data_IF_140233700273
#
_entry.id   IF_140233700273
#
_cell.length_a   1.000
_cell.length_b   1.000
_cell.length_c   1.000
_cell.angle_alpha   90.00
_cell.angle_beta   90.00
_cell.angle_gamma   90.00
#
_symmetry.space_group_name_H-M   'P 1'
#
loop_
_entity.id
_entity.type
_entity.pdbx_description
1 polymer ?
#
# COMPACT_ATOMS: atom_id res chain seq x y z
N UNK A 1 -6.08 2.89 -17.00
CA UNK A 1 -8.08 2.90 -16.88
C UNK A 1 -8.47 1.82 -16.36
N UNK A 2 -7.78 0.67 -17.54
CA UNK A 2 -8.75 -0.66 -17.46
C UNK A 2 -8.61 -1.64 -15.78
N UNK A 3 -6.84 -0.58 -15.28
CA UNK A 3 -6.63 -1.60 -14.04
C UNK A 3 -7.79 -1.20 -12.84
N UNK A 4 -8.21 0.52 -12.90
CA UNK A 4 -9.01 0.93 -12.10
C UNK A 4 -10.14 0.72 -11.77
N UNK A 5 -11.21 -0.10 -13.63
CA UNK A 5 -12.24 -0.52 -13.49
C UNK A 5 -12.08 -1.49 -12.74
N UNK A 6 -10.82 -2.66 -12.81
CA UNK A 6 -10.98 -3.75 -12.03
C UNK A 6 -11.14 -3.71 -10.58
N UNK A 7 -10.53 -3.23 -10.29
CA UNK A 7 -10.37 -3.22 -8.83
C UNK A 7 -11.16 -1.70 -8.07
N UNK A 8 -12.28 -1.09 -8.98
CA UNK A 8 -13.36 -0.46 -8.70
C UNK A 8 -14.63 -2.08 -8.43
N UNK A 9 -14.77 -2.46 -9.77
CA UNK A 9 -15.53 -3.91 -9.74
C UNK A 9 -14.81 -4.84 -8.51
N UNK A 10 -13.94 -5.19 -8.55
CA UNK A 10 -12.97 -6.26 -7.36
C UNK A 10 -13.35 -5.39 -5.55
N UNK A 11 -13.42 -4.02 -5.29
CA UNK A 11 -13.95 -3.65 -4.50
C UNK A 11 -15.21 -4.02 -3.95
N UNK A 12 -15.73 -3.23 -5.21
CA UNK A 12 -18.07 -3.13 -4.64
C UNK A 12 -18.55 -5.15 -4.58
N UNK A 13 -17.54 -5.93 -5.11
CA UNK A 13 -18.07 -7.06 -4.91
C UNK A 13 -17.78 -7.91 -3.69
N UNK A 14 -16.22 -7.31 -3.05
CA UNK A 14 -16.11 -8.02 -1.67
C UNK A 14 -16.83 -6.65 -0.78
N UNK A 15 -16.86 -5.35 -0.79
CA UNK A 15 -17.69 -4.81 0.23
C UNK A 15 -19.10 -5.25 -0.22
N UNK A 16 -19.78 -5.53 -0.75
CA UNK A 16 -21.18 -6.19 -1.34
C UNK A 16 -21.56 -7.40 0.16
N UNK A 17 -20.19 -8.02 0.21
CA UNK A 17 -20.09 -9.41 1.13
C UNK A 17 -19.32 -8.94 2.81
N UNK A 18 -19.71 -7.65 3.17
CA UNK A 18 -19.70 -7.05 3.96
C UNK A 18 -18.13 -7.04 4.60
N UNK A 19 -16.88 -7.21 3.91
CA UNK A 19 -15.39 -7.00 4.02
C UNK A 19 -15.18 -6.02 3.79
N UNK A 20 -13.80 -5.93 4.43
CA UNK A 20 -12.99 -4.68 3.90
C UNK A 20 -12.23 -4.64 2.92
N UNK A 21 -13.04 -4.08 1.83
CA UNK A 21 -12.11 -4.38 0.14
C UNK A 21 -10.59 -3.79 0.38
N UNK A 22 -10.05 -3.40 1.42
CA UNK A 22 -8.57 -2.99 1.08
C UNK A 22 -7.82 -4.06 2.25
N UNK A 23 -8.18 -5.21 2.96
CA UNK A 23 -7.82 -6.54 2.51
C UNK A 23 -7.68 -7.16 1.85
N UNK A 24 -8.80 -7.44 0.95
CA UNK A 24 -8.81 -8.55 -0.10
C UNK A 24 -8.00 -7.52 -1.62
N UNK A 25 -7.91 -6.57 -1.62
CA UNK A 25 -6.85 -5.80 -2.50
C UNK A 25 -5.43 -5.89 -2.11
N UNK A 26 -5.11 -6.08 -0.93
CA UNK A 26 -3.96 -6.32 -0.13
C UNK A 26 -3.43 -7.59 -0.31
N UNK A 27 -4.06 -8.61 -0.19
CA UNK A 27 -4.18 -10.26 -0.48
C UNK A 27 -4.29 -10.23 -1.72
N UNK A 28 -4.70 -9.49 -3.04
CA UNK A 28 -4.62 -9.65 -3.98
C UNK A 28 -3.18 -9.45 -4.76
N UNK A 29 -2.95 -8.29 -4.16
CA UNK A 29 -1.58 -7.64 -4.34
C UNK A 29 -0.62 -9.13 -4.27
N UNK A 30 -0.27 -9.21 -2.78
CA UNK A 30 0.59 -10.94 -3.05
C UNK A 30 0.45 -11.62 -3.38
N UNK A 31 -0.71 -12.02 -4.18
CA UNK A 31 -1.12 -13.52 -4.93
C UNK A 31 -0.49 -13.22 -6.44
N UNK A 32 -1.01 -11.67 -7.01
CA UNK A 32 -0.55 -11.19 -7.99
C UNK A 32 1.25 -10.90 -7.98
N UNK A 33 1.80 -11.41 -6.94
CA UNK A 33 3.65 -10.97 -6.67
C UNK A 33 4.04 -12.27 -6.99
N UNK A 34 3.24 -13.17 -6.28
CA UNK A 34 3.79 -14.29 -6.07
C UNK A 34 3.92 -15.30 -7.19
N UNK A 35 2.94 -15.40 -8.38
CA UNK A 35 2.45 -15.19 -9.49
C UNK A 35 3.21 -14.57 -10.41
N UNK A 36 3.70 -13.05 -10.34
CA UNK A 36 4.80 -12.93 -10.99
C UNK A 36 6.20 -13.44 -10.66
N UNK A 37 6.54 -13.89 -9.21
CA UNK A 37 7.52 -14.32 -9.49
C UNK A 37 7.78 -15.34 -9.75
N UNK A 38 6.85 -16.84 -9.95
CA UNK A 38 6.74 -18.03 -10.47
C UNK A 38 7.19 -17.66 -12.01
N UNK A 39 6.08 -16.90 -12.85
CA UNK A 39 6.19 -16.78 -14.40
C UNK A 39 7.80 -16.29 -14.46
N UNK A 40 8.44 -15.73 -13.74
CA UNK A 40 9.58 -14.58 -14.06
C UNK A 40 10.24 -15.07 -14.81
N UNK A 41 10.87 -16.51 -15.15
CA UNK A 41 11.26 -17.68 -15.90
C UNK A 41 11.27 -18.06 -17.52
N UNK A 42 9.56 -17.66 -17.14
CA UNK A 42 9.02 -18.22 -18.75
C UNK A 42 8.32 -16.73 -19.52
N UNK A 43 8.77 -15.81 -19.06
CA UNK A 43 7.79 -14.46 -19.60
C UNK A 43 8.75 -13.35 -19.77
N UNK A 44 8.97 -12.25 -20.91
CA UNK A 44 9.75 -11.11 -21.01
C UNK A 44 9.36 -9.77 -20.04
N UNK A 45 10.65 -8.70 -19.88
CA UNK A 45 10.21 -8.23 -19.20
C UNK A 45 9.12 -6.90 -19.79
N UNK A 46 8.57 -6.82 -20.79
CA UNK A 46 6.96 -6.39 -21.24
C UNK A 46 6.18 -6.52 -20.49
N UNK A 47 6.03 -7.81 -19.94
CA UNK A 47 5.06 -8.96 -19.29
C UNK A 47 4.97 -8.53 -18.02
N UNK A 48 6.89 -8.21 -17.45
CA UNK A 48 7.23 -7.96 -15.81
C UNK A 48 6.30 -6.23 -15.54
N UNK A 49 6.57 -5.34 -16.54
CA UNK A 49 6.14 -4.23 -16.46
C UNK A 49 4.39 -3.79 -16.56
N UNK A 50 4.51 -4.04 -17.27
CA UNK A 50 2.87 -4.67 -17.21
C UNK A 50 1.90 -5.00 -16.08
N UNK A 51 2.90 -5.91 -15.59
CA UNK A 51 2.22 -6.74 -14.05
C UNK A 51 2.50 -5.84 -13.25
N UNK A 52 3.61 -5.11 -13.10
CA UNK A 52 3.79 -3.79 -12.20
C UNK A 52 3.06 -3.04 -12.07
N UNK A 53 3.11 -2.57 -13.35
CA UNK A 53 2.32 -1.24 -13.94
C UNK A 53 0.29 -1.24 -13.06
N UNK A 54 0.01 -2.81 -13.38
CA UNK A 54 -1.36 -3.40 -12.55
C UNK A 54 -1.26 -3.30 -11.00
N UNK A 55 0.30 -3.92 -10.50
CA UNK A 55 0.46 -4.04 -8.89
C UNK A 55 -0.01 -2.16 -8.59
N UNK A 56 0.70 -1.89 -9.23
CA UNK A 56 0.99 -0.34 -8.69
C UNK A 56 -0.38 0.43 -8.45
N UNK A 57 -1.43 0.57 -9.93
CA UNK A 57 -2.73 0.62 -9.89
C UNK A 57 -3.22 0.33 -8.77
N UNK A 58 -3.37 -0.96 -8.38
CA UNK A 58 -4.21 -1.45 -6.83
C UNK A 58 -3.74 -1.08 -5.87
N UNK A 59 -2.48 -0.91 -5.92
CA UNK A 59 -1.56 -0.38 -4.39
C UNK A 59 -2.33 1.25 -4.30
N UNK A 60 -2.41 2.17 -5.50
CA UNK A 60 -3.00 3.34 -5.47
C UNK A 60 -4.38 3.39 -4.88
N UNK A 61 -4.99 2.31 -5.21
CA UNK A 61 -6.55 3.00 -5.05
C UNK A 61 -6.52 2.28 -3.19
N UNK A 62 -5.96 1.13 -3.35
CA UNK A 62 -6.03 0.80 -1.74
C UNK A 62 -5.83 1.51 -0.54
N UNK A 63 -4.01 2.28 -1.22
CA UNK A 63 -3.70 3.06 0.14
C UNK A 63 -3.91 4.40 -0.40
N UNK A 64 -4.56 4.96 -0.76
CA UNK A 64 -4.93 5.85 -0.96
C UNK A 64 -5.13 7.00 0.66
N UNK A 65 -5.07 6.25 1.79
CA UNK A 65 -5.55 7.12 2.75
C UNK A 65 -4.63 6.76 4.83
N UNK A 66 -3.79 7.90 4.78
CA UNK A 66 -2.98 7.56 6.15
C UNK A 66 -3.64 8.64 7.35
N UNK A 67 -4.36 8.00 8.36
CA UNK A 67 -4.55 8.28 9.51
C UNK A 67 -5.80 9.14 9.08
N UNK A 68 -6.16 8.45 8.45
CA UNK A 68 -7.99 9.73 7.95
C UNK A 68 -7.58 11.36 6.66
N UNK A 69 -6.20 10.98 6.29
CA UNK A 69 -6.00 12.27 5.32
C UNK A 69 -6.01 11.17 4.41
N UNK A 70 -6.25 12.04 2.78
CA UNK A 70 -5.87 11.45 1.43
C UNK A 70 -4.23 11.80 1.42
N UNK A 71 -3.69 10.42 0.64
CA UNK A 71 -2.58 10.77 -0.05
C UNK A 71 -2.10 9.66 -0.95
N UNK A 72 -0.86 10.62 -1.72
CA UNK A 72 -0.73 9.67 -3.25
C UNK A 72 0.10 8.86 -3.22
N UNK A 73 -0.04 6.97 -2.94
CA UNK A 73 1.49 6.41 -2.49
C UNK A 73 2.06 6.42 -3.81
N UNK A 74 1.84 6.80 -5.58
CA UNK A 74 2.73 6.52 -6.11
C UNK A 74 3.01 7.98 -6.51
N UNK A 75 2.29 9.08 -6.34
CA UNK A 75 2.61 10.22 -7.16
C UNK A 75 3.72 11.04 -6.24
N UNK A 76 5.08 11.01 -6.17
CA UNK A 76 6.15 11.47 -5.32
C UNK A 76 6.16 12.89 -5.33
N UNK A 77 5.88 14.22 -7.06
CA UNK A 77 5.91 15.36 -6.58
C UNK A 77 5.13 15.72 -5.28
N UNK A 78 3.90 15.16 -5.66
CA UNK A 78 2.82 15.72 -4.68
C UNK A 78 2.86 15.84 -3.52
N UNK A 79 3.30 14.56 -2.93
CA UNK A 79 3.71 14.49 -1.83
C UNK A 79 4.86 15.30 -0.90
N UNK A 80 5.99 15.18 -2.07
CA UNK A 80 7.79 16.31 -1.59
C UNK A 80 6.80 17.40 -1.42
N UNK A 81 5.68 18.41 -1.81
CA UNK A 81 5.76 19.37 -2.43
C UNK A 81 5.01 19.75 -1.05
N UNK A 82 3.60 18.93 -0.90
CA UNK A 82 2.83 18.61 0.38
C UNK A 82 3.61 18.23 1.98
N UNK A 83 4.35 17.98 2.01
CA UNK A 83 5.15 17.43 3.09
C UNK A 83 6.04 18.79 3.76
N UNK A 84 6.53 19.35 3.30
CA UNK A 84 7.01 20.73 3.68
C UNK A 84 6.09 21.89 3.64
N UNK A 85 5.17 21.91 3.34
CA UNK A 85 3.89 22.51 3.84
C UNK A 85 2.98 22.41 4.49
N UNK A 86 2.89 21.22 4.63
CA UNK A 86 2.03 20.72 5.81
C UNK A 86 3.51 20.68 7.45
N UNK A 87 4.09 20.73 7.45
CA UNK A 87 5.27 20.97 8.35
C UNK A 87 5.64 21.93 8.33
N UNK A 88 5.44 23.25 7.54
CA UNK A 88 5.82 24.70 7.66
C UNK A 88 4.39 25.30 8.64
N UNK A 89 3.08 24.86 7.82
CA UNK A 89 1.75 25.34 8.33
C UNK A 89 1.84 25.08 9.44
N UNK A 90 2.05 23.35 9.87
CA UNK A 90 1.84 22.99 11.69
C UNK A 90 2.48 23.80 12.71
N UNK A 91 3.81 24.24 12.17
CA UNK A 91 4.68 24.80 12.62
C UNK A 91 4.32 26.34 13.35
N UNK A 92 3.47 26.88 12.27
CA UNK A 92 3.03 28.38 12.50
C UNK A 92 2.11 28.47 12.81
N UNK A 93 0.71 27.52 12.50
CA UNK A 93 -0.47 27.58 13.44
C UNK A 93 -0.19 27.13 14.50
N UNK A 94 0.62 26.16 14.88
CA UNK A 94 1.19 25.72 16.23
C UNK A 94 -0.03 24.47 16.19
N UNK A 95 -0.71 23.75 15.27
CA UNK A 95 -0.92 22.18 15.08
C UNK A 95 -0.50 21.25 15.15
N UNK A 96 -0.39 20.89 16.08
CA UNK A 96 0.51 19.70 16.04
C UNK A 96 0.55 18.18 15.31
N UNK A 97 -1.13 17.98 15.00
CA UNK A 97 -1.96 17.13 13.78
C UNK A 97 -0.84 17.55 12.33
N UNK A 98 -1.07 18.68 11.67
CA UNK A 98 -0.33 19.11 10.74
C UNK A 98 1.01 19.01 10.55
N UNK A 99 1.87 18.96 11.67
CA UNK A 99 3.36 18.42 11.94
C UNK A 99 3.12 17.22 11.61
N UNK A 100 2.37 16.49 12.87
CA UNK A 100 2.56 14.91 12.07
C UNK A 100 2.56 14.31 11.29
N UNK A 101 1.43 15.00 10.49
CA UNK A 101 0.87 14.34 8.62
C UNK A 101 2.08 15.13 8.28
N UNK A 102 2.75 16.20 8.24
CA UNK A 102 3.89 16.68 7.28
C UNK A 102 4.86 15.76 7.41
N UNK A 103 5.37 15.52 8.69
CA UNK A 103 6.40 14.02 8.98
C UNK A 103 6.64 13.14 8.75
N UNK A 104 5.04 12.11 8.77
CA UNK A 104 4.75 11.08 8.12
C UNK A 104 4.99 11.41 6.62
N UNK A 105 3.80 12.21 5.99
CA UNK A 105 4.61 12.35 4.47
C UNK A 105 6.16 12.07 4.70
N UNK A 106 6.87 12.96 4.95
CA UNK A 106 8.23 13.08 4.81
C UNK A 106 9.24 11.33 5.11
N UNK A 107 8.57 11.04 6.10
CA UNK A 107 9.25 9.23 6.24
C UNK A 107 8.72 8.26 5.47
N UNK A 108 7.63 8.66 5.00
CA UNK A 108 7.28 7.78 3.44
C UNK A 108 7.91 8.16 2.64
N UNK A 109 8.61 9.60 1.94
CA UNK A 109 9.15 9.85 0.62
C UNK A 109 10.29 9.28 0.99
N UNK A 110 11.39 9.32 2.58
CA UNK A 110 12.37 9.03 2.81
C UNK A 110 12.86 7.25 2.87
N UNK A 111 11.83 6.72 2.96
CA UNK A 111 11.64 5.49 3.04
C UNK A 111 11.64 4.82 1.78
N UNK A 112 10.87 5.53 0.85
CA UNK A 112 11.00 5.09 -0.46
C UNK A 112 12.34 5.14 -1.36
N UNK A 113 13.08 6.52 -0.95
CA UNK A 113 14.28 6.72 -1.79
C UNK A 113 15.10 5.78 -1.48
N UNK A 114 15.32 5.32 0.72
CA UNK A 114 16.22 4.18 0.70
C UNK A 114 15.73 3.03 -0.22
N UNK A 115 14.24 2.63 0.31
CA UNK A 115 14.19 1.48 -0.88
C UNK A 115 14.69 1.14 -2.02
N UNK A 116 14.51 2.43 -2.68
CA UNK A 116 15.41 2.21 -4.22
C UNK A 116 16.26 2.22 -4.37
N UNK A 117 17.19 2.87 -3.72
CA UNK A 117 18.61 3.02 -3.25
C UNK A 117 18.89 1.54 -2.89
N UNK A 118 18.63 0.72 -2.19
CA UNK A 118 19.34 -0.78 -1.77
C UNK A 118 18.60 -1.51 -3.28
N UNK A 119 17.18 -1.61 -3.83
CA UNK A 119 16.53 -2.31 -4.92
C UNK A 119 17.77 -2.18 -5.92
N UNK A 120 18.32 -0.88 -6.22
CA UNK A 120 19.11 -0.59 -7.09
C UNK A 120 20.49 -1.24 -7.16
N UNK A 121 20.93 -1.47 -5.83
CA UNK A 121 22.35 -1.99 -5.74
C UNK A 121 21.99 -3.41 -5.95
N UNK A 122 20.77 -4.12 -5.21
CA UNK A 122 20.78 -5.83 -4.91
C UNK A 122 20.63 -5.98 -6.80
N UNK A 123 19.91 -5.20 -7.33
CA UNK A 123 19.33 -5.59 -8.87
C UNK A 123 21.03 -6.31 -9.47
N UNK A 124 22.09 -5.73 -9.54
CA UNK A 124 23.30 -5.45 -10.13
C UNK A 124 23.77 -7.16 -9.49
N UNK A 125 23.53 -7.56 -8.70
CA UNK A 125 23.44 -8.84 -8.43
C UNK A 125 22.64 -9.75 -8.54
N UNK A 126 21.34 -9.49 -8.61
CA UNK A 126 20.57 -10.84 -8.50
C UNK A 126 19.38 -10.75 -9.73
N UNK A 127 19.83 -9.71 -10.68
CA UNK A 127 19.27 -9.41 -11.99
C UNK A 127 17.35 -9.41 -11.62
N UNK A 128 16.47 -10.40 -12.46
CA UNK A 128 14.97 -10.72 -12.64
C UNK A 128 14.44 -11.00 -10.78
N UNK A 129 15.42 -11.80 -10.49
CA UNK A 129 15.33 -12.12 -8.56
C UNK A 129 15.06 -11.19 -8.09
N UNK A 130 15.66 -9.89 -7.97
CA UNK A 130 15.45 -9.12 -6.89
C UNK A 130 13.67 -8.31 -6.76
N UNK A 131 13.11 -9.45 -7.41
CA UNK A 131 11.24 -9.35 -7.32
C UNK A 131 10.97 -10.16 -5.68
N UNK A 132 12.03 -10.88 -5.50
CA UNK A 132 11.64 -12.12 -4.81
C UNK A 132 11.25 -11.55 -3.41
N UNK A 133 12.11 -10.65 -2.74
CA UNK A 133 12.21 -10.05 -1.31
C UNK A 133 10.93 -8.95 -1.21
N UNK A 134 10.18 -8.79 -2.27
CA UNK A 134 9.18 -8.22 -1.92
C UNK A 134 8.06 -8.80 -1.28
N UNK A 135 7.56 -10.24 -1.45
CA UNK A 135 7.12 -11.23 -0.68
C UNK A 135 7.10 -10.38 0.29
N UNK A 136 8.20 -10.39 1.46
CA UNK A 136 8.29 -9.72 2.74
C UNK A 136 7.31 -9.44 3.04
N UNK A 137 7.80 -8.12 2.86
CA UNK A 137 7.21 -6.73 3.37
C UNK A 137 5.42 -6.54 2.87
N UNK A 138 5.32 -7.03 1.60
CA UNK A 138 3.79 -7.76 1.11
C UNK A 138 3.13 -8.69 2.34
N UNK A 139 3.75 -9.70 2.86
CA UNK A 139 2.81 -10.72 3.51
C UNK A 139 2.83 -10.07 5.05
N UNK A 140 3.86 -8.97 5.42
CA UNK A 140 4.06 -8.48 6.31
C UNK A 140 2.58 -7.26 6.56
N UNK A 141 2.72 -6.62 5.78
CA UNK A 141 1.27 -5.63 5.20
C UNK A 141 -0.08 -6.61 5.46
N UNK A 142 0.14 -7.89 4.73
CA UNK A 142 -1.03 -8.72 4.76
C UNK A 142 -1.26 -9.07 6.40
N UNK A 143 -0.68 -10.06 6.90
CA UNK A 143 -0.25 -10.49 8.42
C UNK A 143 -1.16 -9.33 9.36
N UNK A 144 -0.80 -8.13 9.25
CA UNK A 144 -0.84 -6.79 10.37
C UNK A 144 -2.99 -6.13 9.56
N UNK A 145 -2.77 -6.54 8.66
CA UNK A 145 -4.25 -6.04 7.82
C UNK A 145 -4.98 -7.53 8.43
N UNK A 146 -4.61 -8.36 8.83
CA UNK A 146 -5.59 -9.69 8.99
C UNK A 146 -6.07 -9.91 10.45
N UNK A 147 -4.50 -9.35 11.16
CA UNK A 147 -4.62 -8.76 12.69
C UNK A 147 -5.89 -8.01 13.14
N UNK A 148 -6.08 -7.13 12.62
CA UNK A 148 -6.34 -5.79 12.35
C UNK A 148 -8.46 -6.17 12.19
N UNK A 149 -8.43 -7.13 11.65
CA UNK A 149 -10.02 -7.22 10.92
C UNK A 149 -10.56 -7.76 12.27
N UNK A 150 -9.51 -9.40 12.93
CA UNK A 150 -10.13 -9.97 14.08
C UNK A 150 -10.00 -9.68 14.79
N UNK A 151 -9.16 -8.28 15.46
CA UNK A 151 -9.26 -7.35 16.86
C UNK A 151 -10.80 -6.53 16.27
N UNK A 152 -11.24 -5.97 15.20
CA UNK A 152 -12.37 -5.30 15.15
C UNK A 152 -13.53 -6.48 15.23
N UNK A 153 -13.91 -7.70 15.20
CA UNK A 153 -14.30 -8.50 15.09
C UNK A 153 -14.55 -8.85 16.67
N UNK A 154 -13.75 -9.00 16.89
CA UNK A 154 -13.86 -9.30 18.60
C UNK A 154 -14.26 -8.01 19.83
N UNK A 155 -13.59 -6.87 19.09
CA UNK A 155 -13.97 -5.76 19.70
C UNK A 155 -15.74 -5.72 19.67
N UNK A 156 -16.45 -5.80 18.47
CA UNK A 156 -17.76 -5.81 18.06
C UNK A 156 -19.16 -6.72 18.85
N UNK A 157 -18.01 -7.57 18.34
CA UNK A 157 -18.84 -9.33 19.05
C UNK A 157 -18.92 -8.91 21.02
N UNK A 158 -17.46 -8.62 21.50
CA UNK A 158 -18.19 -8.09 22.95
C UNK A 158 -19.32 -7.17 22.98
N UNK A 159 -19.03 -6.12 22.64
CA UNK A 159 -20.18 -4.65 22.59
C UNK A 159 -21.26 -5.31 22.66
N UNK A 160 -21.71 -6.49 21.06
CA UNK A 160 -22.90 -7.02 21.27
C UNK A 160 -23.28 -7.78 22.34
N UNK A 161 -22.57 -8.22 23.25
CA UNK A 161 -22.79 -9.06 24.58
C UNK A 161 -22.83 -8.36 25.72
N UNK A 162 -22.11 -6.83 25.80
CA UNK A 162 -22.58 -6.34 26.50
C UNK A 162 -24.16 -5.64 26.71
N UNK A 163 -24.77 -6.00 25.42
CA UNK A 163 -25.86 -5.10 25.12
C UNK A 163 -27.05 -6.10 25.45
N UNK A 164 -26.64 -7.34 25.80
CA UNK A 164 -27.69 -8.28 25.76
C UNK A 164 -28.05 -8.87 27.04
#
# INVERSE_FOLDING_TARGET
MVGQIFIYCFRNFFQRRGHKGYIHSSLLMLVIMIMLIVLLPFFDYHFIVVTLAFFAAIQSDTFQRLRGFSYATIMMTGNVKNAPRLLIEGLVQRDRELVVRGFLLFLIIFSFVIGVGISTYFTQFVKKSALVPLIIPLSYINYVLFKEEHNVIDVVKSKIRKVK
#
